data_IF_050618750763
#
_entry.id   IF_050618750763
#
_cell.length_a   1.000
_cell.length_b   1.000
_cell.length_c   1.000
_cell.angle_alpha   90.00
_cell.angle_beta   90.00
_cell.angle_gamma   90.00
#
_symmetry.space_group_name_H-M   'P 1'
#
loop_
_entity.id
_entity.type
_entity.pdbx_description
1 polymer ?
2 polymer ?
3 water ?
#
# COMPACT_ATOMS: atom_id res chain seq x y z
N UNK A 5 32.05 -0.29 -21.38
CA UNK A 5 32.35 0.55 -22.58
C UNK A 5 31.29 1.65 -22.71
N UNK A 6 31.54 2.60 -23.62
CA UNK A 6 30.63 3.73 -23.84
C UNK A 6 29.15 3.39 -23.60
N UNK A 7 28.59 2.56 -24.48
CA UNK A 7 27.19 2.17 -24.35
C UNK A 7 26.90 1.54 -23.00
N UNK A 8 27.83 0.73 -22.51
CA UNK A 8 27.66 0.08 -21.23
C UNK A 8 27.62 1.07 -20.08
N UNK A 9 28.51 2.05 -20.13
CA UNK A 9 28.58 3.06 -19.09
C UNK A 9 27.32 3.92 -19.09
N UNK A 10 26.75 4.14 -20.27
CA UNK A 10 25.53 4.92 -20.38
C UNK A 10 24.41 4.08 -19.76
N UNK A 11 24.40 2.79 -20.06
CA UNK A 11 23.38 1.89 -19.53
C UNK A 11 23.47 1.83 -18.00
N UNK A 12 24.69 1.87 -17.46
CA UNK A 12 24.86 1.82 -16.02
C UNK A 12 24.35 3.13 -15.40
N UNK A 13 24.67 4.24 -16.04
CA UNK A 13 24.23 5.55 -15.55
C UNK A 13 22.70 5.55 -15.53
N UNK A 14 22.09 5.00 -16.57
CA UNK A 14 20.64 4.96 -16.62
C UNK A 14 20.06 4.10 -15.50
N UNK A 15 20.75 3.01 -15.15
CA UNK A 15 20.27 2.14 -14.07
C UNK A 15 20.38 2.88 -12.74
N UNK A 16 21.47 3.62 -12.58
CA UNK A 16 21.68 4.39 -11.36
C UNK A 16 20.59 5.45 -11.20
N UNK A 17 20.33 6.20 -12.27
CA UNK A 17 19.32 7.24 -12.25
C UNK A 17 17.92 6.67 -12.01
N UNK A 18 17.65 5.49 -12.55
CA UNK A 18 16.36 4.84 -12.35
C UNK A 18 16.16 4.53 -10.87
N UNK A 19 17.24 4.09 -10.23
CA UNK A 19 17.18 3.78 -8.82
C UNK A 19 16.90 5.04 -8.01
N UNK A 20 17.50 6.14 -8.42
CA UNK A 20 17.28 7.41 -7.73
C UNK A 20 15.84 7.87 -7.88
N UNK A 21 15.30 7.73 -9.09
CA UNK A 21 13.94 8.15 -9.36
C UNK A 21 12.93 7.30 -8.60
N UNK A 22 13.22 6.00 -8.44
CA UNK A 22 12.32 5.13 -7.70
C UNK A 22 12.20 5.60 -6.26
N UNK A 23 13.35 5.83 -5.62
CA UNK A 23 13.37 6.29 -4.23
C UNK A 23 12.66 7.61 -4.06
N UNK A 24 12.95 8.55 -4.96
CA UNK A 24 12.33 9.86 -4.90
C UNK A 24 10.82 9.76 -5.07
N UNK A 25 10.38 8.91 -5.99
CA UNK A 25 8.95 8.76 -6.22
C UNK A 25 8.25 8.11 -5.02
N UNK A 26 8.96 7.20 -4.35
CA UNK A 26 8.39 6.52 -3.18
C UNK A 26 8.15 7.58 -2.10
N UNK A 27 9.16 8.41 -1.89
CA UNK A 27 9.11 9.49 -0.91
C UNK A 27 7.92 10.42 -1.20
N UNK A 28 7.77 10.80 -2.47
CA UNK A 28 6.70 11.69 -2.90
C UNK A 28 5.33 11.03 -2.73
N UNK A 29 5.27 9.73 -2.98
CA UNK A 29 4.03 8.97 -2.85
C UNK A 29 3.63 8.92 -1.37
N UNK A 30 4.61 8.72 -0.49
CA UNK A 30 4.36 8.67 0.95
C UNK A 30 3.81 10.00 1.45
N UNK A 31 4.41 11.10 0.99
CA UNK A 31 3.97 12.42 1.41
C UNK A 31 2.56 12.71 0.94
N UNK A 32 2.25 12.39 -0.31
CA UNK A 32 0.92 12.61 -0.84
C UNK A 32 -0.09 11.80 -0.04
N UNK A 33 0.30 10.60 0.38
CA UNK A 33 -0.57 9.73 1.16
C UNK A 33 -0.81 10.37 2.53
N UNK A 34 0.28 10.83 3.14
CA UNK A 34 0.22 11.46 4.45
C UNK A 34 -0.63 12.72 4.42
N UNK A 35 -0.44 13.54 3.38
CA UNK A 35 -1.16 14.79 3.25
C UNK A 35 -2.58 14.64 2.69
N UNK A 36 -2.91 13.44 2.22
CA UNK A 36 -4.24 13.23 1.66
C UNK A 36 -4.43 13.88 0.31
N UNK A 37 -3.34 14.10 -0.41
CA UNK A 37 -3.43 14.71 -1.74
C UNK A 37 -3.65 13.58 -2.74
N UNK A 38 -4.93 13.22 -2.88
CA UNK A 38 -5.38 12.14 -3.75
C UNK A 38 -4.94 12.19 -5.22
N UNK A 39 -5.07 13.34 -5.87
CA UNK A 39 -4.66 13.44 -7.26
C UNK A 39 -3.15 13.34 -7.41
N UNK A 40 -2.41 14.00 -6.53
CA UNK A 40 -0.95 13.92 -6.60
C UNK A 40 -0.54 12.46 -6.39
N UNK A 41 -1.22 11.79 -5.46
CA UNK A 41 -0.93 10.38 -5.17
C UNK A 41 -1.14 9.55 -6.42
N UNK A 42 -2.27 9.74 -7.09
CA UNK A 42 -2.56 8.98 -8.30
C UNK A 42 -1.48 9.20 -9.36
N UNK A 43 -1.13 10.45 -9.61
CA UNK A 43 -0.11 10.76 -10.61
C UNK A 43 1.26 10.22 -10.21
N UNK A 44 1.62 10.35 -8.94
CA UNK A 44 2.92 9.86 -8.49
C UNK A 44 2.94 8.34 -8.60
N UNK A 45 1.79 7.72 -8.38
CA UNK A 45 1.64 6.27 -8.47
C UNK A 45 1.92 5.83 -9.91
N UNK A 46 1.35 6.55 -10.87
CA UNK A 46 1.55 6.20 -12.27
C UNK A 46 3.02 6.38 -12.66
N UNK A 47 3.67 7.41 -12.13
CA UNK A 47 5.07 7.64 -12.44
C UNK A 47 5.92 6.53 -11.85
N UNK A 48 5.70 6.23 -10.57
CA UNK A 48 6.44 5.16 -9.89
C UNK A 48 6.28 3.83 -10.63
N UNK A 49 5.06 3.55 -11.08
CA UNK A 49 4.79 2.30 -11.79
C UNK A 49 5.60 2.20 -13.09
N UNK A 50 5.64 3.31 -13.81
CA UNK A 50 6.37 3.37 -15.08
C UNK A 50 7.86 3.14 -14.85
N UNK A 51 8.41 3.81 -13.85
CA UNK A 51 9.82 3.66 -13.53
C UNK A 51 10.12 2.21 -13.14
N UNK A 52 9.24 1.60 -12.35
CA UNK A 52 9.42 0.21 -11.92
C UNK A 52 9.43 -0.76 -13.11
N UNK A 53 8.48 -0.57 -14.02
CA UNK A 53 8.40 -1.40 -15.22
C UNK A 53 9.64 -1.23 -16.09
N UNK A 54 10.27 -0.06 -15.99
CA UNK A 54 11.45 0.22 -16.79
C UNK A 54 12.74 -0.35 -16.20
N UNK A 55 12.69 -0.85 -14.97
CA UNK A 55 13.89 -1.41 -14.36
C UNK A 55 14.15 -2.79 -14.96
N UNK A 56 15.41 -3.09 -15.26
CA UNK A 56 15.74 -4.40 -15.84
C UNK A 56 16.34 -5.33 -14.78
N UNK A 57 16.68 -4.76 -13.62
CA UNK A 57 17.23 -5.52 -12.51
C UNK A 57 16.81 -4.85 -11.20
N UNK A 58 16.83 -5.59 -10.10
CA UNK A 58 16.43 -5.05 -8.80
C UNK A 58 17.32 -5.57 -7.68
N UNK A 59 17.45 -4.76 -6.63
CA UNK A 59 18.21 -5.14 -5.44
C UNK A 59 17.14 -5.42 -4.38
N UNK A 60 17.53 -6.02 -3.26
CA UNK A 60 16.55 -6.31 -2.21
C UNK A 60 15.91 -5.02 -1.71
N UNK A 61 16.72 -3.97 -1.57
CA UNK A 61 16.23 -2.68 -1.11
C UNK A 61 15.15 -2.12 -2.03
N UNK A 62 15.36 -2.25 -3.34
CA UNK A 62 14.38 -1.74 -4.31
C UNK A 62 13.08 -2.56 -4.26
N UNK A 63 13.20 -3.86 -4.02
CA UNK A 63 12.02 -4.72 -3.93
C UNK A 63 11.15 -4.22 -2.77
N UNK A 64 11.80 -3.89 -1.65
CA UNK A 64 11.09 -3.39 -0.47
C UNK A 64 10.36 -2.08 -0.83
N UNK A 65 11.06 -1.22 -1.56
CA UNK A 65 10.50 0.06 -1.97
C UNK A 65 9.27 -0.17 -2.83
N UNK A 66 9.36 -1.14 -3.75
CA UNK A 66 8.24 -1.46 -4.63
C UNK A 66 7.05 -1.92 -3.79
N UNK A 67 7.28 -2.84 -2.85
CA UNK A 67 6.22 -3.34 -1.98
C UNK A 67 5.56 -2.19 -1.24
N UNK A 68 6.36 -1.26 -0.72
CA UNK A 68 5.81 -0.11 0.00
C UNK A 68 4.86 0.68 -0.87
N UNK A 69 5.25 0.95 -2.11
CA UNK A 69 4.38 1.69 -3.04
C UNK A 69 3.12 0.89 -3.35
N UNK A 70 3.26 -0.41 -3.56
CA UNK A 70 2.10 -1.25 -3.85
C UNK A 70 1.15 -1.25 -2.66
N UNK A 71 1.72 -1.36 -1.47
CA UNK A 71 0.94 -1.38 -0.23
C UNK A 71 0.07 -0.13 -0.14
N UNK A 72 0.70 1.04 -0.21
CA UNK A 72 -0.05 2.28 -0.12
C UNK A 72 -1.13 2.43 -1.18
N UNK A 73 -0.85 1.98 -2.41
CA UNK A 73 -1.86 2.11 -3.47
C UNK A 73 -3.09 1.27 -3.17
N UNK A 74 -2.90 0.06 -2.64
CA UNK A 74 -4.01 -0.80 -2.28
C UNK A 74 -4.81 -0.18 -1.13
N UNK A 75 -4.10 0.38 -0.15
CA UNK A 75 -4.74 1.02 0.99
C UNK A 75 -5.55 2.22 0.52
N UNK A 76 -4.95 3.05 -0.33
CA UNK A 76 -5.64 4.23 -0.84
C UNK A 76 -6.94 3.83 -1.56
N UNK A 77 -6.96 2.63 -2.14
CA UNK A 77 -8.13 2.14 -2.85
C UNK A 77 -8.94 1.15 -2.01
N UNK A 78 -8.74 1.19 -0.70
CA UNK A 78 -9.42 0.28 0.21
C UNK A 78 -10.92 0.15 0.07
N UNK A 79 -11.62 1.26 -0.21
CA UNK A 79 -13.07 1.20 -0.35
C UNK A 79 -13.54 1.04 -1.80
N UNK A 80 -12.61 0.89 -2.72
CA UNK A 80 -12.95 0.72 -4.13
C UNK A 80 -13.03 -0.77 -4.39
N UNK A 81 -14.13 -1.39 -3.97
CA UNK A 81 -14.30 -2.82 -4.12
C UNK A 81 -14.34 -3.35 -5.55
N UNK A 82 -14.51 -2.47 -6.53
CA UNK A 82 -14.53 -2.92 -7.91
C UNK A 82 -13.13 -2.86 -8.54
N UNK A 83 -12.13 -2.49 -7.74
CA UNK A 83 -10.77 -2.43 -8.26
C UNK A 83 -10.11 -3.80 -8.10
N UNK A 84 -9.52 -4.30 -9.18
CA UNK A 84 -8.87 -5.60 -9.18
C UNK A 84 -7.37 -5.42 -9.20
N UNK A 85 -6.71 -5.74 -8.09
CA UNK A 85 -5.26 -5.60 -8.01
C UNK A 85 -4.49 -6.90 -8.22
N UNK A 86 -5.18 -8.02 -8.17
CA UNK A 86 -4.53 -9.33 -8.33
C UNK A 86 -5.08 -10.11 -9.51
N UNK A 87 -4.29 -11.07 -9.99
CA UNK A 87 -4.73 -11.90 -11.12
C UNK A 87 -6.03 -12.56 -10.74
N UNK A 88 -6.16 -12.97 -9.49
CA UNK A 88 -7.40 -13.58 -9.00
C UNK A 88 -8.35 -12.42 -8.70
N UNK A 89 -9.37 -12.29 -9.52
CA UNK A 89 -10.37 -11.23 -9.41
C UNK A 89 -11.16 -11.22 -8.09
N UNK A 90 -11.14 -12.32 -7.36
CA UNK A 90 -11.88 -12.40 -6.09
C UNK A 90 -11.24 -11.59 -4.96
N UNK A 91 -9.93 -11.33 -5.07
CA UNK A 91 -9.20 -10.59 -4.04
C UNK A 91 -9.51 -9.09 -4.00
N UNK A 92 -9.99 -8.63 -2.85
CA UNK A 92 -10.33 -7.22 -2.68
C UNK A 92 -9.06 -6.40 -2.42
N UNK A 93 -9.12 -5.07 -2.60
CA UNK A 93 -7.97 -4.19 -2.38
C UNK A 93 -7.29 -4.35 -1.01
N UNK A 94 -8.07 -4.38 0.07
CA UNK A 94 -7.47 -4.53 1.39
C UNK A 94 -6.85 -5.92 1.57
N UNK A 95 -7.42 -6.95 0.97
CA UNK A 95 -6.84 -8.28 1.08
C UNK A 95 -5.49 -8.26 0.36
N UNK A 96 -5.43 -7.54 -0.75
CA UNK A 96 -4.19 -7.43 -1.52
C UNK A 96 -3.14 -6.70 -0.66
N UNK A 97 -3.57 -5.65 0.04
CA UNK A 97 -2.65 -4.89 0.90
C UNK A 97 -2.13 -5.81 2.00
N UNK A 98 -3.02 -6.63 2.55
CA UNK A 98 -2.67 -7.56 3.62
C UNK A 98 -1.57 -8.52 3.17
N UNK A 99 -1.69 -9.03 1.94
CA UNK A 99 -0.69 -9.94 1.41
C UNK A 99 0.66 -9.26 1.26
N UNK A 100 0.65 -8.02 0.76
CA UNK A 100 1.89 -7.28 0.59
C UNK A 100 2.53 -6.99 1.95
N UNK A 101 1.70 -6.61 2.91
CA UNK A 101 2.16 -6.31 4.26
C UNK A 101 2.89 -7.51 4.85
N UNK A 102 2.36 -8.70 4.57
CA UNK A 102 2.98 -9.92 5.08
C UNK A 102 4.19 -10.37 4.29
N UNK A 103 4.55 -9.64 3.24
CA UNK A 103 5.71 -10.01 2.42
C UNK A 103 6.90 -9.11 2.63
N UNK A 104 6.64 -7.85 2.95
CA UNK A 104 7.70 -6.87 3.14
C UNK A 104 8.73 -7.28 4.19
N UNK A 105 10.00 -7.22 3.82
CA UNK A 105 11.07 -7.56 4.76
C UNK A 105 11.19 -6.40 5.73
N UNK A 106 10.51 -6.53 6.86
CA UNK A 106 10.52 -5.50 7.90
C UNK A 106 10.29 -6.19 9.23
N UNK A 107 10.59 -5.50 10.32
CA UNK A 107 10.41 -6.07 11.65
C UNK A 107 8.94 -6.10 12.01
N UNK A 108 8.48 -7.24 12.54
CA UNK A 108 7.10 -7.38 12.95
C UNK A 108 6.94 -6.83 14.37
N UNK A 109 7.02 -5.52 14.50
CA UNK A 109 6.88 -4.89 15.81
C UNK A 109 5.40 -4.68 16.13
N UNK A 110 5.13 -3.96 17.20
CA UNK A 110 3.77 -3.67 17.62
C UNK A 110 2.96 -2.98 16.53
N UNK A 111 3.55 -1.96 15.92
CA UNK A 111 2.87 -1.22 14.86
C UNK A 111 2.53 -2.16 13.70
N UNK A 112 3.45 -3.06 13.36
CA UNK A 112 3.23 -4.00 12.27
C UNK A 112 1.99 -4.85 12.56
N UNK A 113 1.92 -5.38 13.77
CA UNK A 113 0.79 -6.22 14.17
C UNK A 113 -0.50 -5.43 14.24
N UNK A 114 -0.43 -4.18 14.70
CA UNK A 114 -1.63 -3.36 14.79
C UNK A 114 -2.20 -3.13 13.38
N UNK A 115 -1.33 -2.78 12.44
CA UNK A 115 -1.76 -2.55 11.08
C UNK A 115 -2.34 -3.82 10.46
N UNK A 116 -1.65 -4.94 10.63
CA UNK A 116 -2.10 -6.22 10.12
C UNK A 116 -3.53 -6.54 10.57
N UNK A 117 -3.78 -6.37 11.88
CA UNK A 117 -5.09 -6.65 12.45
C UNK A 117 -6.17 -5.70 11.95
N UNK A 118 -5.84 -4.41 11.88
CA UNK A 118 -6.80 -3.42 11.40
C UNK A 118 -7.17 -3.66 9.94
N UNK A 119 -6.20 -4.07 9.12
CA UNK A 119 -6.50 -4.34 7.71
C UNK A 119 -7.44 -5.54 7.59
N UNK A 120 -7.17 -6.59 8.37
CA UNK A 120 -8.01 -7.79 8.35
C UNK A 120 -9.45 -7.45 8.72
N UNK A 121 -9.59 -6.62 9.74
CA UNK A 121 -10.90 -6.20 10.22
C UNK A 121 -11.63 -5.33 9.19
N UNK A 122 -10.94 -4.33 8.67
CA UNK A 122 -11.56 -3.45 7.69
C UNK A 122 -11.82 -4.12 6.34
N UNK A 123 -11.07 -5.16 6.03
CA UNK A 123 -11.27 -5.89 4.78
C UNK A 123 -12.70 -6.45 4.79
N UNK A 124 -13.16 -6.82 5.98
CA UNK A 124 -14.50 -7.35 6.15
C UNK A 124 -15.51 -6.22 6.28
N UNK A 125 -15.15 -5.21 7.08
CA UNK A 125 -16.03 -4.07 7.31
C UNK A 125 -16.43 -3.28 6.06
N UNK A 126 -15.48 -3.03 5.16
CA UNK A 126 -15.82 -2.28 3.95
C UNK A 126 -16.87 -3.02 3.13
N UNK A 127 -16.81 -4.35 3.12
CA UNK A 127 -17.79 -5.14 2.38
C UNK A 127 -19.16 -5.01 3.04
N UNK A 128 -19.19 -5.06 4.37
CA UNK A 128 -20.43 -4.95 5.10
C UNK A 128 -21.06 -3.57 4.97
N UNK A 129 -20.23 -2.52 4.94
CA UNK A 129 -20.76 -1.16 4.81
C UNK A 129 -21.37 -0.95 3.42
N UNK A 130 -21.08 -1.87 2.51
CA UNK A 130 -21.61 -1.80 1.16
C UNK A 130 -22.83 -2.71 1.06
N UNK A 131 -23.14 -3.39 2.15
CA UNK A 131 -24.27 -4.30 2.19
C UNK A 131 -23.95 -5.62 1.53
N UNK A 132 -22.67 -5.86 1.25
CA UNK A 132 -22.26 -7.10 0.61
C UNK A 132 -21.86 -8.14 1.66
N UNK A 133 -22.86 -8.70 2.33
CA UNK A 133 -22.61 -9.68 3.37
C UNK A 133 -22.06 -11.01 2.88
N UNK A 134 -22.42 -11.40 1.66
CA UNK A 134 -21.91 -12.65 1.10
C UNK A 134 -20.43 -12.48 0.84
N UNK A 135 -20.05 -11.35 0.27
CA UNK A 135 -18.65 -11.09 -0.03
C UNK A 135 -17.85 -10.93 1.27
N UNK A 136 -18.48 -10.40 2.31
CA UNK A 136 -17.80 -10.23 3.59
C UNK A 136 -17.41 -11.60 4.12
N UNK A 137 -18.34 -12.54 4.05
CA UNK A 137 -18.07 -13.89 4.53
C UNK A 137 -16.98 -14.54 3.69
N UNK A 138 -16.98 -14.25 2.39
CA UNK A 138 -15.98 -14.83 1.50
C UNK A 138 -14.60 -14.26 1.83
N UNK A 139 -14.54 -12.98 2.16
CA UNK A 139 -13.28 -12.36 2.53
C UNK A 139 -12.78 -13.03 3.82
N UNK A 140 -13.69 -13.21 4.77
CA UNK A 140 -13.39 -13.86 6.05
C UNK A 140 -12.75 -15.23 5.84
N UNK A 141 -13.41 -16.04 5.02
CA UNK A 141 -12.94 -17.39 4.71
C UNK A 141 -11.53 -17.39 4.13
N UNK A 142 -11.25 -16.42 3.26
CA UNK A 142 -9.93 -16.32 2.63
C UNK A 142 -8.86 -15.85 3.62
N UNK A 143 -9.21 -14.92 4.50
CA UNK A 143 -8.26 -14.42 5.48
C UNK A 143 -8.08 -15.39 6.63
N UNK A 144 -9.19 -15.85 7.21
CA UNK A 144 -9.14 -16.79 8.32
C UNK A 144 -9.44 -18.22 7.85
N UNK A 150 -3.83 -16.95 13.45
CA UNK A 150 -4.81 -15.89 13.23
C UNK A 150 -4.96 -15.00 14.47
N UNK A 151 -5.90 -14.07 14.44
CA UNK A 151 -6.11 -13.14 15.55
C UNK A 151 -7.13 -13.61 16.59
N UNK A 152 -7.22 -12.88 17.72
CA UNK A 152 -8.14 -13.20 18.82
C UNK A 152 -9.57 -12.73 18.51
N UNK A 153 -9.75 -12.06 17.39
CA UNK A 153 -11.07 -11.56 17.01
C UNK A 153 -11.78 -12.36 15.93
N UNK A 154 -11.18 -13.47 15.51
CA UNK A 154 -11.78 -14.32 14.49
C UNK A 154 -13.23 -14.67 14.82
N UNK A 155 -13.47 -15.19 16.02
CA UNK A 155 -14.82 -15.57 16.44
C UNK A 155 -15.79 -14.39 16.46
N UNK A 156 -15.33 -13.23 16.93
CA UNK A 156 -16.21 -12.08 16.97
C UNK A 156 -16.58 -11.59 15.57
N UNK A 157 -15.61 -11.61 14.67
CA UNK A 157 -15.86 -11.17 13.29
C UNK A 157 -16.86 -12.11 12.63
N UNK A 158 -16.70 -13.41 12.87
CA UNK A 158 -17.59 -14.42 12.32
C UNK A 158 -19.02 -14.13 12.77
N UNK A 159 -19.18 -13.85 14.05
CA UNK A 159 -20.49 -13.55 14.62
C UNK A 159 -21.08 -12.27 14.05
N UNK A 160 -20.24 -11.24 13.95
CA UNK A 160 -20.68 -9.95 13.41
C UNK A 160 -21.16 -10.12 11.97
N UNK A 161 -20.43 -10.91 11.20
CA UNK A 161 -20.81 -11.16 9.81
C UNK A 161 -22.12 -11.93 9.78
N UNK A 162 -22.21 -12.98 10.58
CA UNK A 162 -23.41 -13.80 10.65
C UNK A 162 -24.65 -12.98 10.99
N UNK A 163 -24.50 -12.04 11.92
CA UNK A 163 -25.62 -11.21 12.34
C UNK A 163 -25.76 -9.94 11.49
N UNK A 164 -24.91 -9.81 10.49
CA UNK A 164 -24.94 -8.63 9.62
C UNK A 164 -24.91 -7.35 10.44
N UNK A 165 -24.10 -7.32 11.48
CA UNK A 165 -24.01 -6.16 12.35
C UNK A 165 -22.95 -5.19 11.83
N UNK A 166 -23.26 -4.56 10.70
CA UNK A 166 -22.37 -3.61 10.04
C UNK A 166 -21.81 -2.50 10.91
N UNK A 167 -22.63 -1.96 11.81
CA UNK A 167 -22.16 -0.87 12.65
C UNK A 167 -21.95 -1.28 14.10
N UNK A 168 -21.45 -2.50 14.28
CA UNK A 168 -21.19 -3.03 15.60
C UNK A 168 -20.13 -2.13 16.26
N UNK A 169 -20.24 -1.91 17.56
CA UNK A 169 -19.30 -1.06 18.30
C UNK A 169 -17.85 -1.47 18.03
N UNK A 170 -17.64 -2.75 17.77
CA UNK A 170 -16.32 -3.29 17.49
C UNK A 170 -15.66 -2.50 16.35
N UNK A 171 -16.45 -2.23 15.31
CA UNK A 171 -15.96 -1.50 14.15
C UNK A 171 -15.72 -0.04 14.46
N UNK A 172 -16.45 0.47 15.45
CA UNK A 172 -16.29 1.86 15.86
C UNK A 172 -14.89 2.07 16.37
N UNK A 173 -14.35 1.07 17.07
CA UNK A 173 -13.01 1.16 17.61
C UNK A 173 -11.97 0.81 16.52
N UNK A 174 -12.14 -0.36 15.93
CA UNK A 174 -11.24 -0.79 14.86
C UNK A 174 -11.82 -0.27 13.54
N UNK A 175 -11.85 1.06 13.43
CA UNK A 175 -12.42 1.74 12.28
C UNK A 175 -11.45 1.95 11.13
N UNK A 176 -11.99 2.45 10.01
CA UNK A 176 -11.19 2.71 8.83
C UNK A 176 -10.21 3.83 9.15
N UNK A 177 -10.68 4.86 9.86
CA UNK A 177 -9.83 5.98 10.24
C UNK A 177 -8.69 5.52 11.13
N UNK A 178 -8.99 4.60 12.05
CA UNK A 178 -8.00 4.05 12.97
C UNK A 178 -6.95 3.33 12.13
N UNK A 179 -7.39 2.53 11.16
CA UNK A 179 -6.49 1.82 10.28
C UNK A 179 -5.62 2.82 9.52
N UNK A 180 -6.23 3.88 8.98
CA UNK A 180 -5.49 4.88 8.23
C UNK A 180 -4.46 5.64 9.07
N UNK A 181 -4.81 5.96 10.31
CA UNK A 181 -3.87 6.68 11.17
C UNK A 181 -2.66 5.82 11.53
N UNK A 182 -2.87 4.54 11.76
CA UNK A 182 -1.75 3.65 12.08
C UNK A 182 -0.82 3.52 10.88
N UNK A 183 -1.41 3.39 9.69
CA UNK A 183 -0.60 3.27 8.49
C UNK A 183 0.16 4.58 8.24
N UNK A 184 -0.47 5.71 8.52
CA UNK A 184 0.19 7.00 8.34
C UNK A 184 1.39 7.10 9.28
N UNK A 185 1.29 6.45 10.44
CA UNK A 185 2.39 6.46 11.39
C UNK A 185 3.56 5.70 10.77
N UNK A 186 3.25 4.59 10.11
CA UNK A 186 4.26 3.80 9.44
C UNK A 186 4.88 4.62 8.31
N UNK A 187 4.04 5.34 7.58
CA UNK A 187 4.52 6.17 6.47
C UNK A 187 5.52 7.22 6.96
N UNK A 188 5.27 7.77 8.15
CA UNK A 188 6.17 8.77 8.73
C UNK A 188 7.56 8.14 8.92
N UNK A 189 7.58 6.86 9.24
CA UNK A 189 8.83 6.12 9.43
C UNK A 189 9.57 5.93 8.11
N UNK A 190 8.84 5.52 7.07
CA UNK A 190 9.44 5.34 5.75
C UNK A 190 9.97 6.69 5.26
N UNK A 191 9.19 7.73 5.52
CA UNK A 191 9.53 9.09 5.13
C UNK A 191 10.88 9.53 5.71
N UNK A 192 11.05 9.37 7.03
CA UNK A 192 12.29 9.78 7.67
C UNK A 192 13.45 8.89 7.24
N UNK A 193 13.16 7.64 6.90
CA UNK A 193 14.19 6.70 6.47
C UNK A 193 14.80 7.02 5.11
N UNK A 194 14.01 7.56 4.19
CA UNK A 194 14.55 7.89 2.88
C UNK A 194 14.48 9.35 2.47
N UNK A 195 14.34 10.23 3.44
CA UNK A 195 14.29 11.66 3.16
C UNK A 195 15.70 12.09 2.75
N UNK A 196 16.67 11.19 2.94
CA UNK A 196 18.06 11.48 2.61
C UNK A 196 18.55 10.82 1.32
N UNK A 197 17.64 10.22 0.57
CA UNK A 197 18.04 9.58 -0.68
C UNK A 197 18.51 10.67 -1.64
N UNK A 198 19.49 10.32 -2.47
CA UNK A 198 20.10 11.26 -3.41
C UNK A 198 19.27 12.35 -4.07
N UNK A 199 18.32 11.94 -4.90
CA UNK A 199 17.53 12.90 -5.65
C UNK A 199 16.87 13.99 -4.81
N UNK A 200 16.20 13.59 -3.73
CA UNK A 200 15.54 14.56 -2.85
C UNK A 200 16.56 15.48 -2.19
N UNK A 201 17.66 14.89 -1.74
CA UNK A 201 18.71 15.65 -1.07
C UNK A 201 19.34 16.69 -2.01
N UNK A 202 19.61 16.28 -3.24
CA UNK A 202 20.21 17.18 -4.23
C UNK A 202 19.26 18.31 -4.61
N UNK A 203 17.97 18.00 -4.75
CA UNK A 203 16.98 19.00 -5.10
C UNK A 203 16.80 20.00 -3.97
N UNK A 204 16.74 19.50 -2.74
CA UNK A 204 16.59 20.38 -1.58
C UNK A 204 17.78 21.33 -1.53
N UNK A 205 18.95 20.81 -1.86
CA UNK A 205 20.18 21.59 -1.86
C UNK A 205 20.09 22.73 -2.88
N UNK A 206 19.51 22.45 -4.04
CA UNK A 206 19.36 23.46 -5.09
C UNK A 206 18.39 24.55 -4.64
N UNK A 207 17.30 24.14 -4.01
CA UNK A 207 16.30 25.09 -3.52
C UNK A 207 16.91 26.01 -2.47
N UNK A 208 17.70 25.43 -1.57
CA UNK A 208 18.34 26.21 -0.51
C UNK A 208 19.44 27.08 -1.08
N UNK A 209 20.16 26.56 -2.07
CA UNK A 209 21.25 27.28 -2.71
C UNK A 209 20.74 28.53 -3.43
N UNK A 210 19.43 28.78 -3.36
CA UNK A 210 18.83 29.94 -4.01
C UNK A 210 18.31 30.94 -2.97
N UNK A 211 18.05 30.45 -1.76
CA UNK A 211 17.53 31.30 -0.69
C UNK A 211 18.52 32.31 -0.14
N UNK B 1 1.96 -12.57 -12.82
CA UNK B 1 2.05 -11.22 -13.21
C UNK B 1 2.72 -10.36 -12.16
N UNK B 2 2.85 -9.27 -12.82
CA UNK B 2 3.29 -7.91 -12.76
C UNK B 2 3.39 -7.03 -11.49
N UNK B 3 4.40 -6.17 -11.41
CA UNK B 3 4.58 -5.26 -10.27
C UNK B 3 3.64 -4.06 -10.40
N UNK B 4 2.34 -4.33 -10.48
CA UNK B 4 1.37 -3.26 -10.65
C UNK B 4 1.10 -2.45 -9.41
N UNK B 5 1.03 -1.13 -9.57
CA UNK B 5 0.70 -0.24 -8.48
C UNK B 5 -0.78 0.07 -8.64
N UNK B 6 -1.19 0.30 -9.88
CA UNK B 6 -2.60 0.58 -10.18
C UNK B 6 -3.33 -0.74 -10.40
N UNK B 7 -4.67 -0.72 -10.35
CA UNK B 7 -5.46 -1.93 -10.55
C UNK B 7 -5.19 -2.57 -11.92
N UNK B 8 -5.42 -3.88 -12.02
CA UNK B 8 -5.21 -4.59 -13.28
C UNK B 8 -6.47 -4.42 -14.12
N UNK B 9 -7.56 -4.09 -13.46
CA UNK B 9 -8.83 -3.90 -14.14
C UNK B 9 -9.96 -3.76 -13.13
N UNK B 10 -11.18 -4.05 -13.56
CA UNK B 10 -12.36 -3.97 -12.69
C UNK B 10 -12.67 -5.34 -12.12
N UNK B 11 -13.15 -5.35 -10.89
CA UNK B 11 -13.48 -6.58 -10.18
C UNK B 11 -14.99 -6.82 -10.12
N UNK B 12 -15.39 -8.08 -10.18
CA UNK B 12 -16.80 -8.44 -10.12
C UNK B 12 -17.34 -8.34 -8.70
N UNK B 13 -18.11 -7.29 -8.42
CA UNK B 13 -18.69 -7.12 -7.09
C UNK B 13 -20.21 -7.22 -7.17
#
# INVERSE_FOLDING_TARGET
EEEEEDAGLVAEAEAVAAGWMLDFLCLSLCRAFRDGRSEDFRRTRNSAEAIIHGLSSLTACQLRTIYICQFLTRIAAGKTLDAQFENDERITPLESALMIWGSIEKEHDKLHEEIQNLIKIQAIAVCMENGNFKEAEEVFERIFGDPNSHMPFKSKLLMIISQKDTFHSFFQHFSYNHMMEKIKSYVNYVLSEKSSTFLMKAAAKVVESKR
SHFNLAPLGRRRVQSQWASTR
#
